data_IF_647685228092
#
_entry.id   IF_647685228092
#
_cell.length_a   1.000
_cell.length_b   1.000
_cell.length_c   1.000
_cell.angle_alpha   90.00
_cell.angle_beta   90.00
_cell.angle_gamma   90.00
#
_symmetry.space_group_name_H-M   'P 1'
#
loop_
_entity.id
_entity.type
_entity.pdbx_description
1 polymer ?
#
# COMPACT_ATOMS: atom_id res chain seq x y z
N UNK A 1 -21.49 -8.60 -22.90
CA UNK A 1 -20.73 -8.37 -23.49
C UNK A 1 -19.61 -9.27 -22.72
N UNK A 2 -19.21 -8.29 -21.22
CA UNK A 2 -18.34 -9.03 -20.38
C UNK A 2 -19.25 -9.84 -19.04
N UNK A 3 -18.62 -11.15 -19.16
CA UNK A 3 -18.63 -11.62 -17.69
C UNK A 3 -17.88 -10.95 -16.80
N UNK A 4 -17.61 -10.26 -15.73
CA UNK A 4 -17.36 -9.65 -14.59
C UNK A 4 -16.88 -10.88 -13.28
N UNK A 5 -17.88 -11.71 -13.58
CA UNK A 5 -18.37 -12.38 -12.11
C UNK A 5 -17.21 -13.74 -11.88
N UNK A 6 -16.23 -13.95 -13.00
CA UNK A 6 -15.06 -14.94 -13.12
C UNK A 6 -14.03 -14.25 -13.26
N UNK A 7 -12.65 -14.57 -12.30
CA UNK A 7 -11.48 -14.12 -12.49
C UNK A 7 -10.46 -15.34 -13.16
N UNK A 8 -9.87 -14.83 -14.42
CA UNK A 8 -10.03 -13.39 -15.76
C UNK A 8 -11.26 -13.05 -16.06
N UNK A 9 -11.69 -11.91 -16.08
CA UNK A 9 -13.12 -11.86 -17.00
C UNK A 9 -13.27 -11.79 -18.30
N UNK A 10 -13.91 -12.25 -18.40
CA UNK A 10 -14.27 -13.18 -19.46
C UNK A 10 -15.45 -12.46 -20.69
N UNK A 11 -15.88 -12.67 -22.05
CA UNK A 11 -16.43 -11.93 -22.78
C UNK A 11 -18.06 -13.28 -22.69
N UNK A 12 -19.23 -12.69 -22.78
CA UNK A 12 -20.38 -13.26 -22.60
C UNK A 12 -20.47 -14.10 -23.91
N UNK A 13 -21.16 -15.36 -24.12
CA UNK A 13 -21.21 -15.78 -25.66
C UNK A 13 -21.66 -15.41 -26.40
N UNK A 14 -22.31 -14.67 -26.28
CA UNK A 14 -23.40 -14.22 -26.76
C UNK A 14 -23.03 -12.84 -27.49
N UNK A 15 -21.72 -12.19 -27.54
CA UNK A 15 -20.60 -11.27 -28.71
C UNK A 15 -20.53 -11.77 -29.67
N UNK A 16 -21.15 -11.45 -31.00
CA UNK A 16 -20.84 -11.55 -31.55
C UNK A 16 -19.51 -10.52 -32.48
N UNK A 17 -19.26 -9.45 -31.89
CA UNK A 17 -17.95 -8.45 -31.73
C UNK A 17 -17.19 -8.44 -30.76
N UNK A 18 -15.87 -8.52 -30.72
CA UNK A 18 -14.98 -8.27 -29.91
C UNK A 18 -14.80 -6.67 -29.99
N UNK A 19 -15.78 -5.72 -28.90
CA UNK A 19 -16.16 -4.74 -28.88
C UNK A 19 -14.57 -3.41 -28.10
N UNK A 20 -13.67 -5.06 -27.47
CA UNK A 20 -12.67 -4.78 -27.08
C UNK A 20 -11.47 -5.15 -27.35
N UNK A 21 -10.63 -5.29 -27.49
CA UNK A 21 -9.22 -6.56 -27.17
C UNK A 21 -9.21 -7.05 -25.94
N UNK A 22 -8.32 -8.21 -25.95
CA UNK A 22 -8.13 -9.04 -25.07
C UNK A 22 -7.25 -8.33 -23.63
N UNK A 23 -6.19 -7.75 -23.82
CA UNK A 23 -5.36 -7.02 -23.50
C UNK A 23 -6.09 -5.89 -22.74
N UNK A 24 -6.67 -5.10 -23.63
CA UNK A 24 -7.59 -3.99 -23.06
C UNK A 24 -8.60 -4.56 -21.86
N UNK A 25 -9.29 -5.63 -22.45
CA UNK A 25 -10.06 -6.26 -21.01
C UNK A 25 -9.32 -6.37 -19.78
N UNK A 26 -8.02 -7.34 -20.10
CA UNK A 26 -7.17 -6.81 -18.45
C UNK A 26 -6.85 -5.63 -17.60
N UNK A 27 -7.24 -5.17 -18.67
CA UNK A 27 -6.71 -3.48 -18.03
C UNK A 27 -8.06 -3.01 -17.27
N UNK A 28 -8.98 -3.16 -17.73
CA UNK A 28 -10.27 -2.76 -16.94
C UNK A 28 -10.18 -3.77 -16.07
N UNK A 29 -10.40 -4.77 -15.70
CA UNK A 29 -10.11 -5.63 -15.04
C UNK A 29 -9.42 -5.42 -13.92
N UNK A 30 -7.84 -4.84 -13.78
CA UNK A 30 -7.07 -4.46 -12.82
C UNK A 30 -7.83 -2.61 -13.00
N UNK A 31 -8.17 -1.91 -13.87
CA UNK A 31 -9.34 -0.77 -13.16
C UNK A 31 -10.18 -1.22 -11.83
N UNK A 32 -10.73 -2.12 -12.23
CA UNK A 32 -11.59 -2.23 -11.37
C UNK A 32 -11.41 -2.64 -9.82
N UNK A 33 -10.01 -3.92 -9.59
CA UNK A 33 -9.19 -3.86 -8.23
C UNK A 33 -8.88 -2.85 -7.83
N UNK A 34 -8.39 -2.08 -8.94
CA UNK A 34 -7.82 -0.26 -8.08
C UNK A 34 -8.95 0.22 -7.31
N UNK A 35 -10.02 0.29 -8.22
CA UNK A 35 -11.72 1.32 -8.13
C UNK A 35 -12.16 0.62 -6.53
N UNK A 36 -11.95 -0.88 -6.66
CA UNK A 36 -12.49 -1.87 -5.39
C UNK A 36 -11.64 -1.59 -4.17
N UNK A 37 -10.46 -1.52 -4.43
CA UNK A 37 -9.52 -1.27 -2.87
C UNK A 37 -9.65 0.39 -2.58
N UNK A 38 -9.84 1.28 -3.36
CA UNK A 38 -9.71 2.74 -2.88
C UNK A 38 -10.58 3.74 -2.74
N UNK A 39 -11.62 3.49 -3.79
CA UNK A 39 -13.05 3.86 -3.96
C UNK A 39 -14.21 3.41 -3.42
N UNK A 40 -13.76 2.60 -1.84
CA UNK A 40 -14.62 2.07 -1.18
C UNK A 40 -15.98 3.13 -0.69
N UNK A 41 -17.43 2.52 -0.49
CA UNK A 41 -18.63 2.95 -0.40
C UNK A 41 -19.30 4.01 -1.27
N UNK A 42 -18.59 4.03 -2.79
CA UNK A 42 -19.07 5.06 -3.82
C UNK A 42 -18.13 6.38 -3.43
N UNK A 43 -17.19 6.48 -2.70
CA UNK A 43 -15.99 7.84 -2.94
C UNK A 43 -15.80 7.80 -4.06
N UNK A 44 -15.67 9.95 -4.45
CA UNK A 44 -15.18 10.12 -5.56
C UNK A 44 -13.37 10.11 -4.90
N UNK A 45 -12.91 10.03 -3.90
CA UNK A 45 -11.37 9.87 -3.68
C UNK A 45 -11.24 8.65 -3.50
N UNK A 46 -9.71 8.39 -3.21
CA UNK A 46 -9.53 7.13 -2.92
C UNK A 46 -8.91 7.50 -1.55
N UNK A 47 -9.10 6.52 -0.77
CA UNK A 47 -8.88 6.26 0.91
C UNK A 47 -8.47 4.53 1.12
N UNK A 48 -7.60 5.01 2.27
CA UNK A 48 -7.53 3.49 2.74
C UNK A 48 -6.67 3.56 4.51
N UNK A 49 -7.33 2.76 5.36
CA UNK A 49 -7.13 2.79 6.45
C UNK A 49 -5.81 1.70 7.14
N UNK A 50 -4.89 1.98 7.59
CA UNK A 50 -3.51 1.13 7.88
C UNK A 50 -3.55 0.93 9.46
N UNK A 51 -3.88 0.10 10.14
CA UNK A 51 -3.15 0.28 11.85
C UNK A 51 -1.99 -0.41 11.85
N UNK A 52 -0.67 -0.32 12.06
CA UNK A 52 -0.28 -0.59 12.28
C UNK A 52 0.70 -0.91 13.44
N UNK A 53 1.22 -2.19 13.99
CA UNK A 53 1.39 -2.94 15.27
C UNK A 53 3.13 -2.97 15.31
N UNK A 54 3.58 -2.20 16.52
CA UNK A 54 4.84 -2.75 16.21
C UNK A 54 5.19 -4.46 16.30
N UNK A 55 6.54 -5.15 16.01
CA UNK A 55 6.59 -6.52 16.06
C UNK A 55 7.86 -6.71 16.51
N UNK A 56 8.95 -5.93 15.85
CA UNK A 56 10.48 -5.97 16.46
C UNK A 56 11.05 -4.35 15.56
N UNK A 57 11.94 -4.18 16.68
CA UNK A 57 13.26 -3.23 15.89
C UNK A 57 13.94 -3.36 16.40
N UNK A 58 15.32 -3.22 15.82
CA UNK A 58 16.76 -3.50 15.99
C UNK A 58 16.76 -2.90 17.45
N UNK A 59 17.94 -3.05 18.39
CA UNK A 59 18.18 -2.49 19.75
C UNK A 59 19.04 -1.54 19.56
N UNK A 60 20.14 -0.90 18.45
CA UNK A 60 20.38 -0.02 17.72
C UNK A 60 19.44 1.11 17.43
N UNK A 61 18.27 0.95 17.19
CA UNK A 61 17.67 1.93 17.47
C UNK A 61 16.64 2.31 18.18
N UNK A 62 16.53 3.22 19.15
CA UNK A 62 15.46 3.76 20.39
C UNK A 62 14.56 4.13 20.00
N UNK A 63 13.95 4.78 18.60
CA UNK A 63 12.90 5.89 18.11
C UNK A 63 12.76 5.31 16.83
N UNK A 64 11.34 4.73 16.39
CA UNK A 64 11.44 4.73 14.97
C UNK A 64 10.30 5.48 14.60
N UNK A 65 10.16 6.46 13.69
CA UNK A 65 8.69 7.67 13.46
C UNK A 65 9.02 7.48 11.91
N UNK A 66 7.28 7.07 11.43
CA UNK A 66 6.64 6.72 10.20
C UNK A 66 5.19 8.18 9.68
N UNK A 67 5.72 8.88 9.23
CA UNK A 67 5.20 10.22 9.08
C UNK A 67 4.32 10.19 8.01
N UNK A 68 3.11 9.86 8.02
CA UNK A 68 2.29 9.58 6.50
C UNK A 68 1.18 11.00 6.42
N UNK A 69 1.52 11.77 5.79
CA UNK A 69 0.87 13.05 5.75
C UNK A 69 0.68 13.46 7.10
N UNK A 70 1.47 13.89 7.37
CA UNK A 70 1.28 14.42 9.28
C UNK A 70 0.70 13.73 10.23
N UNK A 71 0.37 12.58 9.57
CA UNK A 71 -0.21 11.46 10.67
C UNK A 71 1.54 10.45 11.37
N UNK A 72 1.48 10.41 12.49
CA UNK A 72 2.64 9.62 12.93
C UNK A 72 2.39 8.32 13.62
N UNK A 73 2.88 7.32 13.38
CA UNK A 73 3.60 6.00 14.03
C UNK A 73 4.67 5.89 14.47
N UNK A 74 5.43 6.23 15.62
CA UNK A 74 6.17 6.25 16.52
C UNK A 74 6.46 5.09 17.54
N UNK A 75 7.45 4.80 17.52
CA UNK A 75 7.88 3.11 18.53
C UNK A 75 9.25 3.50 18.79
N UNK A 76 9.12 3.42 20.68
CA UNK A 76 10.33 3.80 21.22
C UNK A 76 10.59 2.24 22.61
N UNK A 77 10.42 1.40 22.03
CA UNK A 77 10.62 0.05 22.89
C UNK A 77 9.45 -0.07 23.80
N UNK A 78 8.66 0.60 23.52
CA UNK A 78 7.70 0.98 24.83
C UNK A 78 6.33 -0.34 24.87
N UNK A 79 5.50 0.43 25.18
CA UNK A 79 3.62 -0.85 24.89
C UNK A 79 3.69 -1.16 23.33
N UNK A 80 3.46 -2.44 23.18
CA UNK A 80 2.97 -2.73 21.29
C UNK A 80 1.40 -2.45 21.50
N UNK A 81 1.07 -0.88 21.48
CA UNK A 81 -0.26 -0.37 20.27
C UNK A 81 -0.21 -0.36 19.28
N UNK A 82 -1.69 -0.79 18.57
CA UNK A 82 -1.40 -0.30 17.23
C UNK A 82 -1.78 1.35 16.91
N UNK A 83 -1.19 1.77 15.81
CA UNK A 83 -1.41 3.18 15.26
C UNK A 83 -1.99 3.20 13.98
N UNK A 84 -3.05 3.78 14.01
CA UNK A 84 -3.58 3.88 12.39
C UNK A 84 -3.24 5.13 11.72
N UNK A 85 -3.30 4.87 10.60
CA UNK A 85 -3.41 6.37 9.46
C UNK A 85 -4.35 5.65 8.46
N UNK A 86 -4.90 7.12 7.63
CA UNK A 86 -5.36 7.35 7.38
C UNK A 86 -4.96 7.94 5.90
N UNK A 87 -4.84 7.30 4.72
CA UNK A 87 -4.52 7.78 3.42
C UNK A 87 -5.74 8.04 2.46
N UNK A 88 -5.47 9.27 1.64
CA UNK A 88 -4.84 10.56 2.25
C UNK A 88 -4.74 11.30 3.50
N UNK A 89 -3.82 11.96 3.97
CA UNK A 89 -4.02 12.52 5.76
C UNK A 89 -4.47 13.70 5.28
N UNK A 90 -4.43 14.18 6.42
CA UNK A 90 -5.46 15.56 6.86
C UNK A 90 -4.52 16.72 6.54
N UNK A 91 -3.16 16.37 6.34
CA UNK A 91 -1.98 17.50 5.77
C UNK A 91 -2.31 17.82 4.18
N UNK A 92 -2.51 16.86 3.43
CA UNK A 92 -2.44 17.16 2.34
C UNK A 92 -0.77 17.29 2.10
N UNK A 93 -0.54 17.08 2.10
CA UNK A 93 1.46 17.06 1.82
C UNK A 93 1.78 16.58 1.01
N UNK A 94 1.04 15.24 0.65
CA UNK A 94 1.30 14.59 -0.29
C UNK A 94 2.59 13.45 0.15
N UNK A 95 3.09 13.30 1.39
CA UNK A 95 4.72 13.03 2.03
C UNK A 95 4.51 11.72 2.55
N UNK A 96 5.74 10.83 2.70
CA UNK A 96 5.66 9.52 3.46
C UNK A 96 7.32 9.79 3.90
N UNK A 97 6.98 10.13 5.21
CA UNK A 97 8.48 10.35 5.71
C UNK A 97 9.45 9.29 6.89
N UNK A 98 10.03 8.08 6.66
CA UNK A 98 10.67 7.19 7.82
C UNK A 98 11.76 7.75 8.43
N UNK A 99 12.13 8.05 9.82
CA UNK A 99 13.28 8.47 10.28
C UNK A 99 13.53 7.52 11.69
N UNK A 100 14.64 7.32 12.08
CA UNK A 100 15.09 5.87 13.03
C UNK A 100 16.14 6.70 14.05
N UNK A 101 16.29 6.87 14.97
CA UNK A 101 16.97 7.69 16.09
C UNK A 101 17.42 6.12 17.08
N UNK A 102 18.86 6.81 17.03
CA UNK A 102 20.18 7.81 16.80
C UNK A 102 20.39 7.66 15.64
N UNK A 103 20.92 8.92 14.93
CA UNK A 103 21.26 9.22 13.83
C UNK A 103 22.43 8.15 13.37
N UNK A 104 22.46 7.30 12.28
CA UNK A 104 23.69 6.87 12.22
C UNK A 104 24.67 7.69 11.43
N UNK A 105 25.98 6.80 11.97
CA UNK A 105 27.51 7.41 11.44
C UNK A 105 27.94 7.76 10.11
N UNK A 106 27.59 6.82 9.61
CA UNK A 106 28.14 6.29 8.26
C UNK A 106 26.86 5.88 7.11
N UNK A 107 25.54 6.15 7.64
CA UNK A 107 24.86 5.74 6.72
C UNK A 107 23.24 6.20 6.78
N UNK A 108 22.20 5.81 6.22
CA UNK A 108 20.86 6.27 6.17
C UNK A 108 20.51 6.46 7.36
N UNK A 109 19.16 7.26 8.00
CA UNK A 109 18.70 7.29 9.14
C UNK A 109 17.11 7.68 9.19
N UNK A 110 17.25 7.38 7.73
CA UNK A 110 15.20 7.68 7.30
C UNK A 110 15.21 7.66 5.63
N UNK A 111 14.24 7.63 5.07
CA UNK A 111 13.87 8.09 3.71
C UNK A 111 12.60 8.69 3.63
N UNK A 112 12.47 9.69 2.39
CA UNK A 112 10.78 10.70 2.40
C UNK A 112 10.73 10.23 0.90
N UNK A 113 9.25 10.03 0.41
CA UNK A 113 8.99 9.48 -0.91
C UNK A 113 7.50 10.79 -0.18
N UNK A 114 7.49 11.70 -1.70
CA UNK A 114 6.29 12.52 -2.21
C UNK A 114 5.46 11.84 -3.31
N UNK A 115 4.79 12.87 -3.31
CA UNK A 115 3.53 12.77 -4.35
C UNK A 115 2.39 11.60 -3.58
N UNK A 116 1.37 11.97 -4.55
CA UNK A 116 -0.26 11.47 -3.95
C UNK A 116 -0.62 10.00 -3.50
N UNK A 117 0.58 9.42 -4.19
CA UNK A 117 0.76 7.69 -3.80
C UNK A 117 1.91 7.35 -3.05
N UNK A 118 2.11 8.35 -2.40
CA UNK A 118 4.13 8.05 -1.53
C UNK A 118 4.02 7.38 -0.59
N UNK A 119 2.69 6.84 0.19
CA UNK A 119 2.55 5.72 1.02
C UNK A 119 3.07 4.33 0.21
N UNK A 120 2.24 3.96 -1.18
CA UNK A 120 2.28 2.88 -1.68
C UNK A 120 3.61 2.59 -1.80
N UNK A 121 4.19 3.55 -2.37
CA UNK A 121 5.88 3.75 -2.82
C UNK A 121 6.93 2.66 -1.27
N UNK A 122 6.52 3.97 -0.20
CA UNK A 122 7.15 3.70 0.42
C UNK A 122 7.09 2.15 1.22
N UNK A 123 6.03 1.71 0.80
CA UNK A 123 5.32 0.18 1.70
C UNK A 123 6.51 -0.82 0.42
N UNK A 124 6.23 -0.47 -0.87
CA UNK A 124 7.05 -0.54 -1.91
C UNK A 124 8.52 -1.19 -1.85
N UNK A 125 9.09 -0.07 -1.27
CA UNK A 125 10.63 -0.27 -1.19
C UNK A 125 10.86 -1.12 0.26
N UNK A 126 9.79 -1.28 1.44
CA UNK A 126 9.76 -2.00 2.25
C UNK A 126 9.90 -3.23 2.22
N UNK A 127 10.26 -4.74 2.62
CA UNK A 127 10.07 -5.89 2.47
C UNK A 127 8.32 -6.71 3.03
N UNK A 128 8.13 -7.21 2.51
CA UNK A 128 6.45 -6.98 2.57
C UNK A 128 6.20 -8.78 2.85
N UNK A 129 5.69 -9.34 4.14
CA UNK A 129 5.06 -10.56 3.75
C UNK A 129 4.30 -10.94 4.02
N UNK A 130 3.00 -12.11 3.57
CA UNK A 130 1.73 -11.85 4.24
C UNK A 130 1.88 -12.29 5.61
N UNK A 131 0.21 -11.90 6.49
CA UNK A 131 -0.35 -12.23 7.07
C UNK A 131 -1.16 -13.48 7.40
N UNK A 132 -1.61 -13.81 8.50
CA UNK A 132 -2.47 -15.14 8.81
C UNK A 132 -4.25 -14.38 8.07
N UNK A 133 -4.38 -13.41 8.01
CA UNK A 133 -5.53 -13.06 7.34
C UNK A 133 -4.82 -12.21 5.80
N UNK A 134 -6.26 -12.31 5.24
CA UNK A 134 -6.28 -11.42 3.58
C UNK A 134 -5.98 -9.90 3.95
N UNK A 135 -6.24 -9.07 4.96
CA UNK A 135 -6.07 -7.66 5.22
C UNK A 135 -4.75 -7.69 6.01
N UNK A 136 -4.46 -8.75 7.02
CA UNK A 136 -3.12 -8.66 7.42
C UNK A 136 -1.66 -8.86 6.91
N UNK A 137 -0.71 -8.49 7.06
CA UNK A 137 0.60 -8.46 6.66
C UNK A 137 1.81 -7.85 7.92
N UNK A 138 2.77 -8.27 7.59
CA UNK A 138 4.16 -8.06 7.60
C UNK A 138 4.37 -6.52 6.57
N UNK A 139 5.28 -5.88 7.34
CA UNK A 139 6.30 -4.71 6.53
C UNK A 139 7.30 -4.81 7.75
N UNK A 140 9.19 -4.74 6.97
CA UNK A 140 10.12 -4.54 7.30
C UNK A 140 10.77 -3.48 6.19
N UNK A 141 10.63 -2.18 7.62
CA UNK A 141 11.70 -1.22 7.15
C UNK A 141 13.17 -1.40 6.72
N UNK A 142 13.95 -1.48 6.03
CA UNK A 142 15.42 -1.32 5.96
C UNK A 142 16.19 -0.19 5.79
N UNK A 143 16.55 0.39 6.95
CA UNK A 143 17.18 1.56 7.26
C UNK A 143 19.16 1.80 7.19
N UNK A 144 19.30 1.43 6.22
CA UNK A 144 21.01 0.78 6.38
C UNK A 144 20.94 -0.38 6.99
N UNK A 145 22.07 -0.57 7.58
CA UNK A 145 22.58 -1.82 8.54
C UNK A 145 21.31 -2.21 9.31
N UNK A 146 19.94 -1.25 9.76
CA UNK A 146 19.19 -1.35 10.54
C UNK A 146 17.47 -1.54 10.17
N UNK A 147 16.70 -2.50 11.05
CA UNK A 147 15.80 -3.17 10.62
C UNK A 147 14.18 -2.44 11.86
N UNK A 148 13.28 -2.50 11.31
CA UNK A 148 12.06 -2.28 12.05
C UNK A 148 10.83 -3.31 11.50
N UNK A 149 10.24 -4.07 12.37
CA UNK A 149 9.01 -4.89 11.81
C UNK A 149 7.57 -4.16 12.27
N UNK A 150 6.74 -4.11 11.54
CA UNK A 150 5.29 -3.79 11.64
C UNK A 150 4.28 -5.05 11.13
N UNK A 151 3.29 -5.47 12.17
CA UNK A 151 2.04 -6.05 11.17
C UNK A 151 1.41 -5.03 10.96
N UNK A 152 0.48 -4.74 9.88
CA UNK A 152 0.09 -4.06 9.29
C UNK A 152 -1.59 -4.65 8.80
N UNK A 153 -2.19 -4.10 9.50
CA UNK A 153 -3.80 -4.72 9.25
C UNK A 153 -4.42 -3.30 8.12
N UNK A 154 -5.12 -3.51 7.31
CA UNK A 154 -6.01 -2.99 6.34
C UNK A 154 -7.34 -3.25 6.68
N UNK A 155 -8.31 -2.06 6.24
CA UNK A 155 -9.45 -2.08 6.39
C UNK A 155 -10.14 -2.75 5.15
N UNK A 156 -9.29 -2.99 4.27
CA UNK A 156 -9.47 -4.19 2.82
C UNK A 156 -9.41 -5.55 3.12
N UNK A 157 -9.84 -6.28 2.86
CA UNK A 157 -9.62 -8.14 2.53
C UNK A 157 -8.84 -7.98 1.22
N UNK A 158 -8.84 -6.76 0.42
CA UNK A 158 -8.03 -7.14 -1.06
C UNK A 158 -6.76 -6.23 -0.65
N UNK A 159 -5.72 -6.62 -0.57
CA UNK A 159 -4.20 -6.20 -0.18
C UNK A 159 -3.51 -5.76 -1.12
N UNK A 160 -3.07 -4.17 -0.94
CA UNK A 160 -2.52 -3.18 -0.76
C UNK A 160 -1.06 -3.63 -1.52
N UNK A 161 -0.88 -4.52 -1.66
CA UNK A 161 0.34 -5.17 -1.54
C UNK A 161 1.06 -6.14 -2.97
N UNK A 162 -0.47 -6.38 -3.54
CA UNK A 162 -0.42 -6.48 -4.79
C UNK A 162 -0.80 -5.48 -5.45
N UNK A 163 -0.13 -4.88 -5.69
CA UNK A 163 0.28 -3.43 -6.49
C UNK A 163 0.53 -3.46 -7.46
N UNK A 164 1.25 -4.63 -8.01
CA UNK A 164 1.33 -5.57 -9.48
C UNK A 164 -0.04 -4.56 -10.44
N UNK A 165 -1.18 -4.76 -10.07
CA UNK A 165 -2.32 -4.32 -10.83
C UNK A 165 -2.02 -3.03 -10.91
N UNK A 166 -1.45 -1.59 -9.96
CA UNK A 166 -0.87 -0.41 -10.13
C UNK A 166 0.54 -0.42 -11.00
N UNK A 167 1.36 -0.92 -10.83
CA UNK A 167 2.58 -1.12 -11.78
C UNK A 167 2.28 -1.13 -13.48
N UNK A 168 1.36 -2.21 -13.94
CA UNK A 168 1.06 -3.13 -15.02
C UNK A 168 -0.65 -2.30 -15.70
N UNK A 169 -0.75 -1.27 -14.69
CA UNK A 169 -1.89 -0.39 -15.10
C UNK A 169 -0.89 0.27 -16.28
N UNK A 170 -1.85 0.21 -17.57
CA UNK A 170 -1.63 0.97 -18.61
C UNK A 170 -2.93 1.41 -18.83
N UNK A 171 -2.94 2.47 -19.47
CA UNK A 171 -4.57 2.99 -20.12
C UNK A 171 -4.38 2.53 -21.69
N UNK A 172 -5.63 1.68 -22.31
CA UNK A 172 -5.65 0.73 -22.86
C UNK A 172 -5.61 1.83 -24.75
N UNK A 173 -4.34 1.75 -25.24
CA UNK A 173 -4.84 2.13 -26.65
C UNK A 173 -5.38 2.75 -27.62
N UNK A 174 -6.27 1.63 -27.02
CA UNK A 174 -7.41 1.29 -27.92
C UNK A 174 -8.84 0.69 -27.65
N UNK A 175 -10.08 0.44 -27.78
CA UNK A 175 -10.80 -0.15 -27.37
C UNK A 175 -11.05 -1.31 -27.97
#
# INVERSE_FOLDING_TARGET
LVDTSTRPWRYKPVAEQWAITPAALAQFERAARIKDIFFRAGGRTPALRLDFKPVEMDAGITQFILDVDGQLVKYAHGPVVPMAVQWPGPKGSNQVRVQVSPPSASGPSGMAVDGPWALFRALDDGQLEAGDAPERFFITFQIGARKTRFEVTTNSVQHPIRLKELREFSCPEGL
#
